data_IF_189940274960
#
_entry.id   IF_189940274960
#
_cell.length_a   1.000
_cell.length_b   1.000
_cell.length_c   1.000
_cell.angle_alpha   90.00
_cell.angle_beta   90.00
_cell.angle_gamma   90.00
#
_symmetry.space_group_name_H-M   'P 1'
#
loop_
_entity.id
_entity.type
_entity.pdbx_description
1 polymer ?
#
# COMPACT_ATOMS: atom_id res chain seq x y z
N UNK A 1 0.98 13.22 9.26
CA UNK A 1 1.33 12.26 7.73
C UNK A 1 1.58 11.16 8.02
N UNK A 2 0.79 10.36 7.41
CA UNK A 2 1.52 8.68 7.14
C UNK A 2 1.66 9.25 5.64
N UNK A 3 2.60 7.99 5.34
CA UNK A 3 3.98 7.19 4.17
C UNK A 3 2.73 5.57 4.63
N UNK A 4 2.32 5.62 3.27
CA UNK A 4 1.96 4.02 2.63
C UNK A 4 3.04 3.45 1.98
N UNK A 5 3.72 2.08 2.01
CA UNK A 5 4.62 1.50 1.76
C UNK A 5 3.84 0.53 1.21
N UNK A 6 4.39 0.43 -0.57
CA UNK A 6 3.72 -0.78 -1.34
C UNK A 6 5.05 -1.18 -2.15
N UNK A 7 5.33 -2.02 -1.87
CA UNK A 7 6.65 -3.11 -2.56
C UNK A 7 5.90 -3.67 -3.64
N UNK A 8 6.14 -3.97 -4.74
CA UNK A 8 5.60 -4.71 -5.54
C UNK A 8 6.35 -5.54 -7.30
N UNK A 9 6.35 -6.58 -7.67
CA UNK A 9 6.97 -7.35 -8.56
C UNK A 9 6.01 -8.48 -9.19
N UNK A 10 5.96 -7.83 -10.39
CA UNK A 10 4.82 -9.07 -11.16
C UNK A 10 3.45 -9.10 -10.74
N UNK A 11 2.87 -7.85 -10.38
CA UNK A 11 1.91 -7.58 -9.68
C UNK A 11 0.98 -6.67 -11.00
N UNK A 12 1.14 -7.05 -12.27
CA UNK A 12 0.35 -6.41 -13.33
C UNK A 12 -0.96 -6.33 -12.78
N UNK A 13 -1.60 -7.54 -12.97
CA UNK A 13 -3.21 -7.59 -12.65
C UNK A 13 -4.24 -7.43 -11.13
N UNK A 14 -3.05 -6.94 -10.55
CA UNK A 14 -3.58 -6.48 -9.02
C UNK A 14 -3.16 -5.19 -8.49
N UNK A 15 -2.55 -4.29 -9.38
CA UNK A 15 -1.54 -2.97 -8.46
C UNK A 15 -2.07 -1.85 -9.06
N UNK A 16 -3.54 -2.04 -10.15
CA UNK A 16 -4.22 -0.70 -9.96
C UNK A 16 -4.96 -0.57 -8.60
N UNK A 17 -5.72 -2.24 -8.52
CA UNK A 17 -6.74 -1.93 -7.25
C UNK A 17 -5.79 -1.63 -6.13
N UNK A 18 -4.82 -2.29 -6.28
CA UNK A 18 -3.85 -1.59 -4.85
C UNK A 18 -4.30 -0.21 -4.42
N UNK A 19 -3.18 0.35 -5.50
CA UNK A 19 -3.23 2.05 -5.20
C UNK A 19 -4.19 2.52 -5.32
N UNK A 20 -5.26 2.05 -6.12
CA UNK A 20 -6.41 3.01 -5.81
C UNK A 20 -7.39 2.76 -4.60
N UNK A 21 -7.02 2.03 -3.83
CA UNK A 21 -7.63 1.49 -2.62
C UNK A 21 -6.67 2.45 -1.68
N UNK A 22 -5.74 2.81 -2.07
CA UNK A 22 -5.33 3.42 -1.57
C UNK A 22 -5.03 5.48 -1.41
N UNK A 23 -4.74 5.24 -2.89
CA UNK A 23 -6.08 6.90 -3.25
C UNK A 23 -6.78 7.31 -2.75
N UNK A 24 -8.17 6.30 -2.63
CA UNK A 24 -9.68 6.48 -2.21
C UNK A 24 -9.59 7.24 -0.91
N UNK A 25 -8.63 7.07 -0.07
CA UNK A 25 -8.46 7.21 1.45
C UNK A 25 -8.90 8.56 1.38
N UNK A 26 -10.34 9.09 2.63
CA UNK A 26 -10.48 10.15 3.07
C UNK A 26 -9.51 10.32 4.48
N UNK A 27 -9.02 11.22 4.48
CA UNK A 27 -8.01 12.02 5.90
C UNK A 27 -8.26 13.23 6.12
N UNK A 28 -8.11 13.69 7.32
CA UNK A 28 -7.99 15.02 7.90
C UNK A 28 -6.12 15.80 8.11
N UNK A 29 -5.76 14.76 8.26
CA UNK A 29 -4.03 14.87 7.70
C UNK A 29 -3.48 13.98 6.01
N UNK A 30 -2.46 14.98 5.97
CA UNK A 30 -1.78 14.48 4.47
C UNK A 30 -1.28 13.00 4.70
N UNK A 31 -1.13 12.48 3.04
CA UNK A 31 -0.60 11.34 3.18
C UNK A 31 -0.17 10.63 1.98
N UNK A 32 1.64 9.82 1.66
CA UNK A 32 1.95 9.79 0.47
C UNK A 32 1.68 8.75 0.32
N UNK A 33 2.04 7.92 -0.79
CA UNK A 33 2.31 6.59 -1.35
C UNK A 33 3.62 6.18 -2.17
N UNK A 34 4.46 5.64 -1.41
CA UNK A 34 5.50 5.22 -1.93
C UNK A 34 5.43 3.93 -2.42
N UNK A 35 5.59 4.07 -3.98
CA UNK A 35 5.68 2.06 -4.89
C UNK A 35 6.71 2.04 -5.13
N UNK A 36 7.12 0.81 -4.91
CA UNK A 36 8.68 0.46 -5.25
C UNK A 36 7.94 -0.66 -6.00
N UNK A 37 8.78 -0.65 -6.85
CA UNK A 37 8.41 -1.62 -8.46
C UNK A 37 10.12 -2.66 -8.64
N UNK A 38 10.19 -3.62 -7.99
CA UNK A 38 11.80 -4.03 -7.86
C UNK A 38 11.71 -5.02 -9.41
N UNK A 39 12.00 -4.41 -10.43
CA UNK A 39 12.14 -4.65 -12.04
C UNK A 39 11.22 -5.93 -12.34
N UNK A 40 9.59 -5.50 -12.26
CA UNK A 40 8.51 -6.35 -12.23
C UNK A 40 8.90 -6.83 -13.93
N UNK A 41 8.65 -8.22 -14.24
CA UNK A 41 8.84 -8.50 -15.76
C UNK A 41 7.89 -8.59 -16.78
N UNK A 42 6.65 -8.00 -16.24
CA UNK A 42 5.18 -7.72 -16.64
C UNK A 42 4.95 -5.85 -16.80
N UNK A 43 3.78 -5.48 -16.98
CA UNK A 43 3.14 -4.65 -17.06
C UNK A 43 2.93 -3.53 -16.21
N UNK A 44 3.29 -4.43 -14.79
CA UNK A 44 3.18 -3.39 -13.49
C UNK A 44 3.78 -1.71 -13.57
N UNK A 45 4.94 -1.46 -14.28
CA UNK A 45 5.59 -0.67 -14.60
C UNK A 45 4.48 0.66 -15.42
N UNK A 46 3.53 -0.07 -16.49
CA UNK A 46 2.60 0.87 -17.35
C UNK A 46 1.75 1.15 -16.67
N UNK A 47 1.59 0.09 -15.28
CA UNK A 47 -0.35 0.57 -14.91
C UNK A 47 0.28 1.44 -13.62
N UNK A 48 1.41 1.73 -13.40
CA UNK A 48 1.65 2.29 -12.22
C UNK A 48 2.02 3.78 -12.91
N UNK A 49 2.85 4.04 -14.17
CA UNK A 49 2.83 5.54 -14.82
C UNK A 49 1.99 5.73 -15.41
N UNK A 50 0.81 4.80 -15.59
CA UNK A 50 -0.76 5.22 -16.16
C UNK A 50 -1.55 6.29 -15.31
N UNK A 51 -1.45 5.73 -13.94
CA UNK A 51 -2.02 5.78 -12.81
C UNK A 51 -1.60 7.60 -11.78
N UNK A 52 0.00 7.47 -12.21
CA UNK A 52 0.73 8.88 -12.17
C UNK A 52 -0.12 9.95 -12.81
N UNK A 53 -0.29 9.75 -14.45
CA UNK A 53 -0.17 10.48 -15.01
C UNK A 53 -2.07 10.79 -15.29
N UNK A 54 -2.73 10.16 -14.98
CA UNK A 54 -4.00 10.26 -15.13
C UNK A 54 -5.01 10.19 -14.13
N UNK A 55 -4.56 9.53 -12.78
CA UNK A 55 -5.31 9.65 -11.78
C UNK A 55 -5.58 11.03 -10.78
N UNK A 56 -6.42 11.91 -10.62
CA UNK A 56 -6.46 13.05 -9.68
C UNK A 56 -5.53 12.92 -8.59
N UNK A 57 -5.12 11.98 -7.63
CA UNK A 57 -4.36 11.91 -6.95
C UNK A 57 -3.30 11.29 -7.79
N UNK A 58 -2.97 11.01 -8.41
CA UNK A 58 -1.69 10.41 -8.95
C UNK A 58 -0.30 10.97 -8.17
N UNK A 59 -0.46 12.74 -8.23
CA UNK A 59 0.57 12.99 -7.17
C UNK A 59 1.00 12.98 -6.17
N UNK A 60 0.08 11.89 -5.07
CA UNK A 60 0.73 11.43 -3.96
C UNK A 60 1.46 10.37 -4.14
N UNK A 61 1.67 9.43 -5.46
CA UNK A 61 2.64 8.72 -5.77
C UNK A 61 4.29 9.49 -5.83
N UNK A 62 5.17 8.69 -4.68
CA UNK A 62 6.20 8.62 -4.61
C UNK A 62 6.84 7.03 -5.65
N UNK A 63 7.00 7.05 -6.97
CA UNK A 63 7.54 6.12 -7.40
C UNK A 63 8.96 5.55 -7.59
N UNK A 64 9.34 4.32 -7.46
CA UNK A 64 10.75 3.87 -7.22
C UNK A 64 10.68 2.72 -8.56
N UNK A 65 10.90 3.09 -9.48
CA UNK A 65 11.26 2.21 -10.37
C UNK A 65 12.79 1.50 -10.25
N UNK A 66 12.77 0.29 -10.34
CA UNK A 66 14.45 -0.38 -10.08
C UNK A 66 14.61 -0.58 -11.70
N UNK A 67 16.26 -0.45 -11.93
CA UNK A 67 16.44 -1.18 -12.86
C UNK A 67 16.90 -2.46 -12.79
N UNK A 68 17.35 -3.02 -11.75
CA UNK A 68 17.70 -4.55 -11.16
C UNK A 68 16.71 -4.97 -10.15
N UNK A 69 16.25 -6.20 -10.24
CA UNK A 69 15.50 -6.67 -8.73
C UNK A 69 16.88 -7.28 -8.15
N UNK A 70 15.99 -6.36 -6.46
CA UNK A 70 17.34 -6.66 -5.67
C UNK A 70 16.77 -7.44 -4.64
N UNK A 71 15.47 -7.97 -4.85
CA UNK A 71 14.43 -8.91 -4.02
C UNK A 71 13.89 -8.04 -2.77
N UNK A 72 13.01 -8.47 -2.37
CA UNK A 72 11.57 -8.28 -1.58
C UNK A 72 12.23 -7.60 0.01
N UNK A 73 12.89 -8.06 0.73
CA UNK A 73 13.74 -7.05 1.58
C UNK A 73 14.43 -6.08 1.49
N UNK A 74 15.18 -6.42 0.83
CA UNK A 74 16.24 -4.90 0.24
C UNK A 74 15.52 -3.67 -0.64
N UNK A 75 14.26 -4.33 -0.72
CA UNK A 75 13.68 -3.36 -1.98
C UNK A 75 12.17 -2.61 -0.64
N UNK A 76 11.73 -3.18 0.31
CA UNK A 76 11.42 -3.11 1.39
C UNK A 76 12.27 -2.11 2.11
N UNK A 77 13.13 -2.49 2.94
CA UNK A 77 13.81 -1.51 3.58
C UNK A 77 14.77 -0.25 2.62
N UNK A 78 14.60 -0.21 1.49
CA UNK A 78 14.88 0.85 0.78
C UNK A 78 13.56 1.94 0.88
N UNK A 79 12.47 1.10 0.60
CA UNK A 79 11.68 1.99 0.17
C UNK A 79 10.74 2.40 1.35
N UNK A 80 11.30 1.79 2.42
CA UNK A 80 10.79 2.77 4.17
C UNK A 80 11.50 3.48 4.22
N UNK A 81 12.72 3.53 4.09
CA UNK A 81 13.66 4.64 4.05
C UNK A 81 13.63 5.78 3.42
N UNK A 82 13.05 5.83 2.10
CA UNK A 82 11.98 7.02 1.81
C UNK A 82 10.71 7.26 2.35
N UNK A 83 10.15 6.27 3.03
CA UNK A 83 9.29 6.93 3.95
C UNK A 83 9.12 8.41 4.81
N UNK A 84 8.72 9.78 4.84
CA UNK A 84 8.70 10.54 5.83
C UNK A 84 7.45 10.87 6.86
N UNK A 85 6.66 10.07 6.90
CA UNK A 85 5.63 10.02 7.61
C UNK A 85 5.76 9.87 9.13
N UNK A 86 5.01 10.62 9.67
CA UNK A 86 5.25 10.19 11.20
C UNK A 86 4.63 8.05 11.75
N UNK A 87 3.79 7.94 10.94
CA UNK A 87 2.93 6.51 10.79
C UNK A 87 3.39 5.93 9.80
N UNK A 88 3.60 5.11 9.22
CA UNK A 88 3.80 3.95 8.14
C UNK A 88 2.85 3.15 7.90
N UNK A 89 2.15 2.66 6.98
CA UNK A 89 1.15 1.62 6.96
C UNK A 89 1.64 1.11 5.65
N UNK A 90 1.44 -0.26 5.65
CA UNK A 90 1.80 -1.44 4.72
C UNK A 90 0.42 -1.82 3.86
N UNK A 91 0.60 -1.89 2.55
CA UNK A 91 -0.03 -2.20 1.58
C UNK A 91 0.49 -2.97 0.73
N UNK A 92 0.84 -4.28 0.35
CA UNK A 92 1.59 -5.14 -0.39
C UNK A 92 0.77 -4.98 -2.15
N UNK A 93 1.34 -4.97 -3.53
CA UNK A 93 0.74 -4.47 -4.59
C UNK A 93 -0.17 -5.46 -5.06
N UNK A 94 -0.72 -6.71 -4.66
CA UNK A 94 -1.12 -7.69 -4.31
C UNK A 94 -2.36 -7.55 -3.61
N UNK A 95 -2.68 -7.01 -2.38
CA UNK A 95 -3.48 -6.59 -1.41
C UNK A 95 -4.37 -4.91 -1.65
N UNK A 96 -5.23 -5.23 -1.40
CA UNK A 96 -6.16 -3.98 -1.65
C UNK A 96 -7.32 -3.67 -0.73
N UNK A 97 -6.88 -2.46 0.23
CA UNK A 97 -8.10 -1.50 1.07
C UNK A 97 -9.37 -1.15 0.57
N UNK A 98 -10.82 -1.76 1.06
CA UNK A 98 -11.91 -1.62 0.75
C UNK A 98 -11.95 -0.52 1.76
N UNK A 99 -12.10 -0.30 2.72
CA UNK A 99 -12.70 1.59 3.58
C UNK A 99 -11.74 2.65 3.35
N UNK A 100 -12.84 3.63 2.68
CA UNK A 100 -11.95 4.92 2.07
C UNK A 100 -11.41 5.26 4.14
N UNK A 101 -12.11 5.06 4.65
CA UNK A 101 -11.32 5.83 6.37
C UNK A 101 -10.62 4.86 6.74
N UNK A 102 -9.66 4.23 6.42
CA UNK A 102 -9.02 2.76 7.24
C UNK A 102 -7.73 3.37 7.86
N UNK A 103 -7.20 4.68 6.58
CA UNK A 103 -6.16 5.37 7.93
C UNK A 103 -6.29 6.62 8.59
N UNK A 104 -7.88 6.72 8.60
CA UNK A 104 -8.26 7.93 9.23
C UNK A 104 -8.66 7.08 10.78
N UNK A 105 -9.21 5.89 10.68
CA UNK A 105 -9.69 5.22 12.03
C UNK A 105 -8.38 4.55 12.60
N UNK A 106 -6.95 4.34 11.80
CA UNK A 106 -6.38 3.57 12.78
C UNK A 106 -5.51 4.79 13.22
N UNK A 107 -5.20 6.20 12.50
CA UNK A 107 -4.57 7.16 13.24
C UNK A 107 -4.98 7.30 14.22
N UNK A 108 -6.24 7.55 14.34
CA UNK A 108 -6.93 7.90 15.20
C UNK A 108 -6.99 7.51 16.52
N UNK A 109 -6.93 6.18 16.39
CA UNK A 109 -6.73 4.97 17.64
C UNK A 109 -5.31 5.33 18.29
N UNK A 110 -4.48 5.35 17.58
CA UNK A 110 -2.55 5.35 17.60
C UNK A 110 -2.63 6.70 18.42
N UNK A 111 -3.33 8.02 17.89
CA UNK A 111 -2.86 9.53 18.76
C UNK A 111 -3.61 9.56 19.96
N UNK A 112 -4.80 8.61 19.91
CA UNK A 112 -5.81 8.61 21.59
C UNK A 112 -5.05 7.32 22.52
N UNK A 113 -4.26 6.79 21.74
CA UNK A 113 -3.43 5.69 22.59
C UNK A 113 -2.20 5.28 22.27
N UNK A 114 -1.44 6.57 23.26
CA UNK A 114 0.02 6.68 22.87
C UNK A 114 0.60 5.42 23.38
N UNK A 115 0.30 4.95 23.96
CA UNK A 115 1.29 3.17 24.88
C UNK A 115 1.33 2.12 23.72
N UNK A 116 0.34 2.19 22.55
CA UNK A 116 0.24 1.53 21.41
C UNK A 116 1.43 2.21 20.07
N UNK A 117 2.05 1.29 19.40
CA UNK A 117 3.09 1.29 18.80
C UNK A 117 2.30 1.18 17.40
N UNK A 118 1.75 -0.12 17.61
CA UNK A 118 1.41 -0.30 16.14
C UNK A 118 -0.69 -0.37 15.83
N UNK A 119 -1.20 -0.58 14.98
CA UNK A 119 -2.11 -1.24 15.11
C UNK A 119 -2.75 -1.61 13.56
N UNK A 120 -3.03 -2.86 13.72
CA UNK A 120 -3.95 -4.02 12.90
C UNK A 120 -4.82 -3.94 12.62
N UNK A 121 -5.57 -4.40 11.59
CA UNK A 121 -7.16 -5.24 11.39
C UNK A 121 -7.53 -6.12 10.91
N UNK A 122 -9.05 -6.59 11.00
CA UNK A 122 -8.96 -8.11 9.68
C UNK A 122 -8.43 -7.92 8.86
N UNK A 123 -8.62 -9.20 8.16
CA UNK A 123 -8.37 -9.34 6.53
C UNK A 123 -9.22 -10.25 6.13
N UNK A 124 -9.52 -10.46 4.69
CA UNK A 124 -10.18 -11.48 4.02
C UNK A 124 -9.08 -11.78 2.90
N UNK A 125 -9.09 -13.28 2.23
CA UNK A 125 -8.63 -13.41 1.84
C UNK A 125 -9.33 -13.70 0.55
N UNK A 126 -9.16 -13.11 -0.73
CA UNK A 126 -9.77 -13.61 -1.34
C UNK A 126 -9.15 -14.42 -2.65
N UNK A 127 -9.90 -16.04 -2.88
CA UNK A 127 -9.99 -16.85 -3.55
C UNK A 127 -9.73 -16.20 -5.31
N UNK A 128 -8.98 -17.78 -5.87
CA UNK A 128 -9.07 -17.05 -7.29
C UNK A 128 -10.23 -17.33 -8.10
N UNK A 129 -11.25 -17.89 -7.50
CA UNK A 129 -12.64 -18.01 -7.42
C UNK A 129 -13.68 -16.74 -7.49
N UNK A 130 -13.13 -15.31 -7.24
CA UNK A 130 -13.88 -14.50 -6.11
C UNK A 130 -13.77 -14.66 -5.01
N UNK A 131 -14.25 -15.93 -4.30
CA UNK A 131 -14.75 -15.87 -2.94
C UNK A 131 -14.15 -15.30 -2.13
N UNK A 132 -14.34 -14.82 -1.50
CA UNK A 132 -13.74 -14.27 0.11
C UNK A 132 -14.03 -14.76 1.14
N UNK A 133 -12.81 -15.27 2.21
CA UNK A 133 -12.43 -16.18 3.01
C UNK A 133 -12.49 -15.45 4.20
N UNK A 134 -12.49 -16.17 5.45
CA UNK A 134 -12.51 -15.44 6.70
C UNK A 134 -10.61 -15.83 6.77
N UNK A 135 -9.81 -14.52 6.36
CA UNK A 135 -7.85 -14.78 7.59
C UNK A 135 -8.25 -15.96 8.43
N UNK A 136 -7.20 -17.44 8.48
CA UNK A 136 -7.53 -17.71 9.86
C UNK A 136 -6.07 -17.35 10.84
N UNK A 137 -5.55 -16.19 10.53
CA UNK A 137 -4.38 -15.68 11.40
C UNK A 137 -4.78 -14.97 12.23
N UNK A 138 -5.57 -14.50 11.61
CA UNK A 138 -6.42 -13.30 12.29
C UNK A 138 -7.61 -13.49 13.20
N UNK A 139 -7.51 -14.76 13.63
CA UNK A 139 -8.37 -15.39 14.38
C UNK A 139 -7.60 -15.22 16.25
N UNK A 140 -8.25 -14.01 16.61
CA UNK A 140 -7.81 -13.50 18.02
C UNK A 140 -9.40 -13.63 18.97
#
# INVERSE_FOLDING_TARGET
MVSVLMITYGHEKYIRQAIEGVLMQETDFDFELIVANDNSPDNSDKVIVDLIENHPKGKLIKYIDRKNNIGMQANFSDAYSNCSGKYIANCEGDDYWTDPYKLQKQVDFLEANPDYVLSFHKVKILQPNGELVEDFITKV
#
